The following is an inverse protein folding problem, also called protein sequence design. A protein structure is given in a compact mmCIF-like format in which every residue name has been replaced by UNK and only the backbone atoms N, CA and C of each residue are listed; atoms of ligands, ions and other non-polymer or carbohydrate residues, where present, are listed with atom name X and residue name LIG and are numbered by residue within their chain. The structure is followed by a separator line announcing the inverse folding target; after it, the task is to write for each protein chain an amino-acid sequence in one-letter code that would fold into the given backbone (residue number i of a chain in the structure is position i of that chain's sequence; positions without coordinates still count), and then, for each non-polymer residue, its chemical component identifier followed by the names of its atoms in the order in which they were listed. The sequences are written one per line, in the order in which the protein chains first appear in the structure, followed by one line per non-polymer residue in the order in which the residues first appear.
data_IF_400484096706
#
_entry.id   IF_400484096706
#
_cell.length_a   1.000
_cell.length_b   1.000
_cell.length_c   1.000
_cell.angle_alpha   90.00
_cell.angle_beta   90.00
_cell.angle_gamma   90.00
#
_symmetry.space_group_name_H-M   'P 1'
#
loop_
_entity.id
_entity.type
_entity.pdbx_description
1 polymer ?
#
# COMPACT_ATOMS: atom_id res chain seq x y z
N UNK A 1 5.70 -59.40 -39.03
CA UNK A 1 5.03 -59.06 -38.45
C UNK A 1 5.67 -58.82 -36.95
N UNK A 2 5.82 -58.81 -36.72
CA UNK A 2 6.68 -57.86 -35.30
C UNK A 2 6.79 -56.27 -35.46
N UNK A 3 7.61 -55.45 -36.34
CA UNK A 3 7.28 -54.20 -36.49
C UNK A 3 6.10 -53.69 -36.69
N UNK A 4 5.32 -54.16 -37.62
CA UNK A 4 3.89 -53.74 -37.09
C UNK A 4 2.83 -53.64 -36.38
N UNK A 5 3.03 -55.33 -35.15
CA UNK A 5 3.20 -54.32 -34.01
C UNK A 5 2.85 -53.75 -32.94
N UNK A 6 4.58 -53.44 -33.47
CA UNK A 6 5.56 -52.47 -32.15
C UNK A 6 4.73 -50.92 -32.97
N UNK A 7 4.31 -50.80 -33.79
CA UNK A 7 3.82 -49.16 -34.39
C UNK A 7 2.75 -49.72 -34.14
N UNK A 8 1.62 -50.00 -34.03
CA UNK A 8 0.43 -50.24 -33.26
C UNK A 8 0.51 -50.29 -31.62
N UNK A 9 1.37 -50.55 -31.56
CA UNK A 9 1.35 -50.01 -29.60
C UNK A 9 1.99 -48.58 -29.82
N UNK A 10 3.07 -48.28 -30.62
CA UNK A 10 3.82 -46.89 -30.25
C UNK A 10 2.33 -46.01 -30.65
N UNK A 11 1.51 -45.91 -31.74
CA UNK A 11 0.41 -45.36 -32.34
C UNK A 11 -0.51 -44.97 -30.58
N UNK A 12 -0.90 -46.25 -30.35
CA UNK A 12 -1.96 -46.34 -29.24
C UNK A 12 -1.22 -45.82 -28.05
N UNK A 13 -0.41 -45.42 -27.54
CA UNK A 13 0.52 -44.85 -26.43
C UNK A 13 0.96 -43.97 -26.87
N UNK A 14 0.96 -42.93 -28.12
CA UNK A 14 0.66 -41.51 -28.81
C UNK A 14 -0.53 -40.98 -28.65
N UNK A 15 -1.60 -41.63 -29.01
CA UNK A 15 -2.93 -41.28 -28.89
C UNK A 15 -3.35 -41.41 -27.28
N UNK A 16 -3.06 -42.09 -26.10
CA UNK A 16 -3.42 -42.35 -25.31
C UNK A 16 -2.74 -40.94 -24.53
N UNK A 17 -1.30 -40.42 -24.98
CA UNK A 17 -0.57 -39.17 -24.26
C UNK A 17 -1.40 -37.78 -24.90
N UNK A 18 -2.62 -37.73 -25.73
CA UNK A 18 -3.40 -37.19 -26.34
C UNK A 18 -4.56 -36.53 -25.57
N UNK A 19 -4.70 -37.23 -24.61
CA UNK A 19 -5.53 -36.64 -23.38
C UNK A 19 -6.15 -36.43 -22.83
N UNK A 20 -5.07 -34.83 -22.69
CA UNK A 20 -4.43 -33.94 -21.74
C UNK A 20 -5.14 -32.98 -21.07
N UNK A 21 -6.33 -32.97 -21.31
CA UNK A 21 -7.31 -31.73 -20.57
C UNK A 21 -8.87 -32.00 -20.40
N UNK A 22 -8.39 -32.63 -19.24
CA UNK A 22 -9.77 -33.46 -18.65
C UNK A 22 -10.21 -32.85 -17.86
N UNK A 23 -9.63 -31.89 -16.64
CA UNK A 23 -10.41 -31.16 -15.89
C UNK A 23 -9.83 -29.18 -16.55
N UNK A 24 -10.19 -28.98 -17.51
CA UNK A 24 -10.32 -27.57 -18.05
C UNK A 24 -11.81 -27.23 -17.80
N UNK A 25 -11.36 -26.07 -16.80
CA UNK A 25 -13.10 -25.34 -16.72
C UNK A 25 -12.68 -24.22 -17.93
N UNK A 26 -13.48 -24.19 -18.44
CA UNK A 26 -13.91 -22.68 -19.67
C UNK A 26 -13.92 -21.44 -18.99
N UNK A 27 -13.41 -20.71 -19.77
CA UNK A 27 -13.68 -18.92 -19.61
C UNK A 27 -14.86 -18.65 -19.12
N UNK A 28 -16.01 -18.85 -19.70
CA UNK A 28 -17.04 -18.95 -19.38
C UNK A 28 -17.91 -19.45 -18.30
N UNK A 29 -17.53 -20.51 -17.88
CA UNK A 29 -17.98 -20.95 -16.68
C UNK A 29 -17.13 -20.80 -15.31
N UNK A 30 -16.43 -19.78 -15.37
CA UNK A 30 -15.63 -19.10 -14.27
C UNK A 30 -16.54 -17.64 -13.34
N UNK A 31 -15.59 -17.42 -13.20
CA UNK A 31 -15.87 -16.10 -12.42
C UNK A 31 -15.35 -15.01 -11.26
N UNK A 32 -14.57 -14.32 -11.77
CA UNK A 32 -13.16 -14.01 -11.70
C UNK A 32 -13.12 -13.05 -10.55
N UNK A 33 -12.48 -13.48 -9.44
CA UNK A 33 -12.40 -12.68 -8.22
C UNK A 33 -11.32 -11.45 -8.26
N UNK A 34 -11.80 -10.46 -8.33
CA UNK A 34 -10.94 -9.09 -8.22
C UNK A 34 -10.36 -8.35 -7.18
N UNK A 35 -11.60 -8.48 -5.66
CA UNK A 35 -11.16 -7.78 -4.59
C UNK A 35 -11.76 -8.28 -3.60
N UNK A 36 -11.33 -8.55 -2.11
CA UNK A 36 -11.99 -8.97 -0.86
C UNK A 36 -11.83 -8.36 -0.01
N UNK A 37 -13.04 -7.93 0.24
CA UNK A 37 -13.26 -7.00 1.46
C UNK A 37 -13.74 -7.89 2.43
N UNK A 38 -13.87 -6.90 3.61
CA UNK A 38 -13.39 -8.19 4.93
C UNK A 38 -13.88 -7.23 6.20
N UNK A 39 -15.05 -7.43 6.55
CA UNK A 39 -15.86 -6.17 7.96
C UNK A 39 -16.08 -6.69 8.66
N UNK A 40 -16.18 -6.19 10.08
CA UNK A 40 -16.33 -7.32 11.27
C UNK A 40 -18.45 -7.65 11.03
N UNK A 41 -18.46 -8.58 11.53
CA UNK A 41 -19.93 -8.69 11.60
C UNK A 41 -20.88 -8.51 12.69
N UNK A 42 -21.86 -8.18 12.58
CA UNK A 42 -22.56 -7.78 13.90
C UNK A 42 -22.79 -8.85 15.13
N UNK A 43 -22.60 -10.02 15.18
CA UNK A 43 -22.19 -10.74 16.11
C UNK A 43 -20.66 -10.80 16.43
N UNK A 44 -20.59 -11.40 17.83
CA UNK A 44 -19.26 -11.36 18.11
C UNK A 44 -18.39 -12.44 17.96
N UNK A 45 -17.67 -12.65 16.72
CA UNK A 45 -16.67 -13.61 16.30
C UNK A 45 -17.60 -13.51 14.60
N UNK A 46 -18.21 -13.03 14.18
CA UNK A 46 -18.57 -12.92 12.98
C UNK A 46 -17.71 -12.25 12.04
N UNK A 47 -17.41 -12.12 10.72
CA UNK A 47 -16.96 -11.39 9.80
C UNK A 47 -17.86 -11.45 8.47
N UNK A 48 -18.09 -10.19 8.05
CA UNK A 48 -18.40 -9.75 6.87
C UNK A 48 -17.37 -10.49 5.49
N UNK A 49 -17.81 -11.22 4.46
CA UNK A 49 -16.71 -11.32 3.58
C UNK A 49 -17.33 -10.76 2.58
N UNK A 50 -16.87 -9.54 1.56
CA UNK A 50 -16.94 -9.04 0.15
C UNK A 50 -16.51 -9.90 -0.74
N UNK A 51 -17.08 -10.03 -1.53
CA UNK A 51 -16.25 -10.68 -2.90
C UNK A 51 -16.59 -9.97 -3.93
N UNK A 52 -16.04 -9.18 -4.81
CA UNK A 52 -16.16 -8.64 -5.83
C UNK A 52 -15.78 -9.41 -7.30
N UNK A 53 -16.54 -9.52 -8.35
CA UNK A 53 -15.52 -10.45 -9.21
C UNK A 53 -16.18 -9.85 -10.71
N UNK A 54 -16.04 -10.79 -11.52
CA UNK A 54 -16.35 -10.21 -12.98
C UNK A 54 -16.57 -11.71 -13.69
N UNK A 55 -17.98 -11.65 -14.18
CA UNK A 55 -17.97 -12.20 -15.31
C UNK A 55 -17.60 -12.25 -16.42
N UNK A 56 -16.99 -13.21 -17.12
CA UNK A 56 -16.03 -13.13 -18.15
C UNK A 56 -17.23 -13.00 -19.65
N UNK A 57 -18.18 -13.91 -19.54
CA UNK A 57 -19.43 -13.44 -20.78
C UNK A 57 -20.25 -12.86 -20.56
N UNK A 58 -19.99 -11.72 -19.80
CA UNK A 58 -20.92 -10.24 -19.65
C UNK A 58 -20.34 -9.18 -20.35
N UNK A 59 -19.07 -9.36 -20.63
CA UNK A 59 -17.80 -8.50 -21.34
C UNK A 59 -18.56 -8.07 -22.79
N UNK A 60 -18.68 -6.54 -22.86
CA UNK A 60 -18.64 -6.58 -23.96
C UNK A 60 -17.87 -6.72 -25.10
N UNK A 61 -17.96 -7.18 -26.05
CA UNK A 61 -17.23 -7.12 -27.41
C UNK A 61 -17.99 -5.99 -28.82
N UNK A 62 -17.11 -6.12 -29.70
CA UNK A 62 -17.55 -5.54 -30.66
C UNK A 62 -18.80 -5.69 -31.60
N UNK A 63 -18.75 -6.77 -31.57
CA UNK A 63 -20.20 -7.76 -31.65
C UNK A 63 -21.34 -7.98 -31.07
N UNK A 64 -21.09 -7.12 -29.79
CA UNK A 64 -22.42 -7.76 -28.78
C UNK A 64 -21.71 -6.07 -27.82
N UNK A 65 -23.28 -5.19 -28.12
CA UNK A 65 -23.30 -3.63 -27.40
C UNK A 65 -23.04 -4.25 -26.18
N UNK A 66 -22.24 -3.57 -24.91
CA UNK A 66 -23.09 -3.80 -23.30
C UNK A 66 -24.20 -4.13 -23.24
N UNK A 67 -24.34 -5.13 -22.51
CA UNK A 67 -25.73 -5.67 -21.74
C UNK A 67 -25.88 -4.78 -21.04
N UNK A 68 -26.73 -4.25 -20.34
CA UNK A 68 -27.58 -3.49 -19.75
C UNK A 68 -26.83 -4.13 -18.11
N UNK A 69 -26.95 -5.22 -18.20
CA UNK A 69 -26.88 -5.95 -16.65
C UNK A 69 -24.59 -6.06 -16.69
N UNK A 70 -24.32 -5.39 -15.34
CA UNK A 70 -23.37 -4.68 -15.25
C UNK A 70 -22.20 -6.25 -15.62
N UNK A 71 -21.17 -6.57 -15.78
CA UNK A 71 -20.19 -7.69 -15.69
C UNK A 71 -19.46 -7.80 -14.11
N UNK A 72 -19.81 -6.77 -12.88
CA UNK A 72 -19.32 -6.95 -12.14
C UNK A 72 -20.66 -7.59 -11.39
N UNK A 73 -20.25 -8.94 -10.59
CA UNK A 73 -20.89 -9.59 -9.17
C UNK A 73 -19.93 -9.03 -8.00
N UNK A 74 -20.80 -8.54 -6.69
CA UNK A 74 -20.68 -8.23 -5.79
C UNK A 74 -21.27 -8.94 -4.76
N UNK A 75 -20.78 -9.57 -3.72
CA UNK A 75 -21.67 -10.53 -2.96
C UNK A 75 -20.92 -10.22 -1.42
N UNK A 76 -21.81 -9.82 -0.33
CA UNK A 76 -21.26 -10.20 1.04
C UNK A 76 -21.88 -11.37 1.66
N UNK A 77 -20.97 -11.89 2.29
CA UNK A 77 -21.52 -13.10 3.07
C UNK A 77 -21.27 -12.98 4.87
N UNK A 78 -21.97 -13.09 5.44
CA UNK A 78 -21.24 -13.60 7.23
C UNK A 78 -21.07 -14.79 7.04
N UNK A 79 -19.86 -14.70 7.80
CA UNK A 79 -19.44 -16.19 8.47
C UNK A 79 -18.61 -15.79 9.28
N UNK A 80 -17.97 -17.11 10.06
CA UNK A 80 -17.39 -17.53 11.41
C UNK A 80 -15.84 -17.49 10.77
N UNK A 81 -15.61 -17.84 9.62
CA UNK A 81 -14.02 -17.82 9.12
C UNK A 81 -13.75 -17.42 7.53
N UNK A 82 -12.72 -17.38 7.64
CA UNK A 82 -12.52 -17.07 5.75
C UNK A 82 -12.75 -18.24 5.02
N UNK A 83 -12.45 -19.60 5.20
CA UNK A 83 -13.31 -20.99 4.70
C UNK A 83 -15.00 -20.74 4.91
N UNK A 84 -15.20 -20.72 5.82
CA UNK A 84 -16.81 -20.85 5.54
C UNK A 84 -17.42 -19.47 4.96
N UNK A 85 -16.42 -18.61 4.63
CA UNK A 85 -17.03 -17.45 3.84
C UNK A 85 -17.24 -17.67 1.97
N UNK A 86 -15.89 -18.80 1.70
CA UNK A 86 -16.06 -19.52 0.43
C UNK A 86 -16.89 -20.64 0.75
N UNK A 87 -17.31 -21.31 0.96
CA UNK A 87 -18.03 -22.31 0.93
C UNK A 87 -19.73 -21.50 1.37
N UNK A 88 -20.18 -20.17 1.60
CA UNK A 88 -20.87 -19.33 1.64
C UNK A 88 -21.50 -19.15 -0.07
N UNK A 89 -20.31 -18.31 -0.05
CA UNK A 89 -19.84 -17.65 -1.65
C UNK A 89 -20.05 -18.94 -2.48
N UNK A 90 -19.76 -19.65 -2.84
CA UNK A 90 -19.93 -20.61 -3.74
C UNK A 90 -21.44 -21.21 -3.68
N UNK A 91 -22.19 -20.63 -2.38
CA UNK A 91 -23.72 -20.73 -2.66
C UNK A 91 -24.92 -20.09 -3.30
N UNK A 92 -24.06 -18.85 -3.69
CA UNK A 92 -24.26 -17.30 -4.49
C UNK A 92 -23.71 -17.10 -5.68
N UNK A 93 -23.03 -18.38 -6.14
CA UNK A 93 -22.41 -18.04 -7.47
C UNK A 93 -22.96 -19.12 -8.45
N UNK A 94 -23.19 -18.96 -9.71
CA UNK A 94 -23.71 -20.30 -10.75
C UNK A 94 -22.10 -20.61 -11.54
N UNK A 95 -21.06 -19.92 -10.95
CA UNK A 95 -19.47 -20.54 -12.06
C UNK A 95 -19.01 -20.90 -10.65
N UNK A 96 -17.45 -20.96 -11.31
CA UNK A 96 -16.73 -21.52 -10.37
C UNK A 96 -16.21 -20.13 -10.15
N UNK A 97 -15.43 -19.87 -9.22
CA UNK A 97 -15.07 -18.78 -8.78
C UNK A 97 -13.15 -18.80 -8.65
N UNK A 98 -12.33 -18.24 -9.00
CA UNK A 98 -11.46 -18.27 -9.70
C UNK A 98 -10.69 -17.08 -8.71
N UNK A 99 -9.59 -16.81 -8.24
CA UNK A 99 -9.04 -16.10 -6.62
C UNK A 99 -7.73 -15.62 -7.75
N UNK A 100 -7.28 -16.24 -7.90
CA UNK A 100 -5.62 -16.20 -8.48
C UNK A 100 -5.22 -14.83 -9.10
N UNK A 101 -6.47 -14.12 -9.59
CA UNK A 101 -6.19 -12.22 -9.77
C UNK A 101 -6.96 -11.65 -9.30
N UNK A 102 -7.05 -11.74 -7.46
CA UNK A 102 -7.07 -11.16 -6.54
C UNK A 102 -6.31 -10.31 -6.61
N UNK A 103 -6.45 -8.97 -6.49
CA UNK A 103 -5.64 -7.92 -6.79
C UNK A 103 -5.50 -7.08 -5.11
N UNK A 104 -6.66 -7.02 -4.75
CA UNK A 104 -7.05 -6.02 -3.67
C UNK A 104 -7.97 -6.90 -2.54
N UNK A 105 -7.38 -6.36 -1.31
CA UNK A 105 -7.77 -6.73 0.00
C UNK A 105 -7.95 -5.78 0.27
N UNK A 106 -9.58 -5.43 1.31
CA UNK A 106 -9.74 -4.26 2.14
C UNK A 106 -10.02 -4.51 3.24
N UNK A 107 -9.57 -4.00 4.17
CA UNK A 107 -10.33 -4.34 5.57
C UNK A 107 -10.86 -2.94 6.35
N UNK A 108 -11.78 -3.17 6.80
CA UNK A 108 -12.51 -2.57 7.52
C UNK A 108 -12.32 -1.52 9.04
N UNK A 109 -12.38 -0.70 9.11
CA UNK A 109 -11.96 0.15 10.68
C UNK A 109 -12.19 -1.00 11.57
N UNK A 110 -13.51 -1.22 11.58
CA UNK A 110 -13.99 -1.78 13.01
C UNK A 110 -13.37 -3.33 13.45
N UNK A 111 -13.14 -4.08 11.98
CA UNK A 111 -12.27 -5.56 12.60
C UNK A 111 -10.73 -4.89 12.36
N UNK A 112 -10.32 -3.57 11.51
CA UNK A 112 -8.54 -3.80 11.76
C UNK A 112 -8.18 -3.45 13.30
N UNK A 113 -9.45 -2.65 14.00
CA UNK A 113 -9.36 -2.21 15.29
C UNK A 113 -9.29 -3.42 16.55
N UNK A 114 -10.35 -4.30 16.28
CA UNK A 114 -10.36 -5.69 16.95
C UNK A 114 -9.35 -6.60 16.97
N UNK A 115 -8.60 -6.60 15.83
CA UNK A 115 -7.73 -7.52 15.55
C UNK A 115 -7.63 -8.66 14.26
N UNK A 116 -6.92 -8.19 13.20
CA UNK A 116 -6.58 -9.29 11.73
C UNK A 116 -6.17 -10.43 12.14
N UNK A 117 -5.59 -11.00 12.81
CA UNK A 117 -4.98 -12.73 13.36
C UNK A 117 -5.55 -13.58 12.40
N UNK A 118 -6.48 -13.36 12.97
CA UNK A 118 -7.46 -14.92 12.70
C UNK A 118 -8.15 -15.15 11.52
N UNK A 119 -8.51 -14.01 10.98
CA UNK A 119 -8.52 -14.18 9.19
C UNK A 119 -7.34 -13.86 8.52
N UNK A 120 -6.30 -13.06 8.68
CA UNK A 120 -5.41 -13.12 8.00
C UNK A 120 -5.00 -14.54 7.86
N UNK A 121 -4.85 -15.36 8.94
CA UNK A 121 -3.94 -16.50 9.11
C UNK A 121 -4.95 -17.32 8.14
N UNK A 122 -6.34 -17.23 7.71
CA UNK A 122 -7.30 -18.08 7.24
C UNK A 122 -7.04 -17.73 5.56
N UNK A 123 -6.49 -16.32 5.28
CA UNK A 123 -6.63 -16.45 3.78
C UNK A 123 -5.52 -16.81 3.46
N UNK A 124 -3.84 -16.62 4.43
CA UNK A 124 -2.34 -17.43 4.24
C UNK A 124 -2.49 -18.94 3.62
N UNK A 125 -3.55 -19.18 4.94
CA UNK A 125 -3.96 -21.05 4.75
C UNK A 125 -4.67 -21.48 3.22
N UNK A 126 -5.32 -20.53 3.29
CA UNK A 126 -6.32 -21.16 1.73
C UNK A 126 -5.62 -20.57 0.81
N UNK A 127 -5.04 -21.89 -0.29
CA UNK A 127 -3.91 -21.60 -1.41
C UNK A 127 -4.77 -20.92 -2.74
N UNK A 128 -5.90 -20.92 -2.49
CA UNK A 128 -6.80 -19.84 -4.02
C UNK A 128 -6.37 -18.55 -4.32
N UNK A 129 -6.01 -17.74 -2.37
CA UNK A 129 -5.81 -16.60 -2.83
C UNK A 129 -4.39 -16.04 -3.21
N UNK A 130 -4.75 -14.66 -3.88
CA UNK A 130 -2.85 -14.33 -3.96
C UNK A 130 -2.20 -13.62 -3.38
N UNK A 131 -1.14 -14.31 -2.80
CA UNK A 131 -0.76 -13.14 -1.62
C UNK A 131 0.09 -11.82 -1.65
N UNK A 132 0.03 -11.76 -3.67
CA UNK A 132 0.87 -10.42 -3.87
C UNK A 132 -0.23 -9.27 -3.89
N UNK A 133 -1.51 -10.00 -4.23
CA UNK A 133 -2.83 -8.48 -3.76
C UNK A 133 -2.28 -7.60 -2.67
N UNK A 134 -2.63 -6.01 -3.00
CA UNK A 134 -2.58 -4.88 -2.44
C UNK A 134 -3.01 -5.25 -0.90
N UNK A 135 -3.06 -5.13 0.07
CA UNK A 135 -3.90 -4.68 1.38
C UNK A 135 -4.07 -3.09 1.50
N UNK A 136 -5.15 -3.13 2.04
CA UNK A 136 -5.74 -1.35 2.01
C UNK A 136 -6.72 -1.63 3.08
N UNK A 137 -6.67 -0.86 4.16
CA UNK A 137 -7.78 -0.33 4.97
C UNK A 137 -9.02 0.68 4.43
N UNK A 138 -10.12 1.03 5.30
CA UNK A 138 -10.91 1.84 4.53
C UNK A 138 -11.57 2.32 5.90
N UNK A 139 -11.57 3.68 6.31
CA UNK A 139 -12.69 3.96 7.79
C UNK A 139 -13.74 3.55 7.13
N UNK A 140 -14.37 2.88 8.17
CA UNK A 140 -16.08 2.33 7.78
C UNK A 140 -15.95 0.89 7.19
N UNK A 141 -16.72 0.51 6.40
CA UNK A 141 -16.98 -0.83 5.70
C UNK A 141 -16.23 -1.04 4.63
N UNK A 142 -15.43 -2.21 4.51
CA UNK A 142 -14.33 -2.54 3.48
C UNK A 142 -15.88 -2.76 2.13
N UNK A 143 -16.77 -3.18 2.58
CA UNK A 143 -18.30 -3.44 1.63
C UNK A 143 -18.36 -2.34 0.51
N UNK A 144 -18.63 -1.41 1.18
CA UNK A 144 -19.04 0.08 0.94
C UNK A 144 -17.68 0.70 -0.58
N UNK A 145 -16.71 0.42 -0.03
CA UNK A 145 -15.75 0.49 -1.06
C UNK A 145 -15.54 -0.74 -2.49
N UNK A 146 -16.04 -1.32 -2.16
CA UNK A 146 -16.54 -2.39 -3.12
C UNK A 146 -17.45 -2.38 -4.16
N UNK A 147 -18.77 -2.25 -3.30
CA UNK A 147 -20.21 -2.07 -3.96
C UNK A 147 -19.92 -0.15 -4.77
N UNK A 148 -19.11 0.46 -4.61
CA UNK A 148 -18.77 1.70 -5.26
C UNK A 148 -18.79 1.74 -6.98
N UNK A 149 -19.37 2.14 -7.21
CA UNK A 149 -19.34 2.05 -9.01
C UNK A 149 -18.44 3.54 -9.26
N UNK A 150 -17.08 3.68 -10.20
CA UNK A 150 -16.29 4.10 -10.51
C UNK A 150 -16.58 4.52 -12.01
N UNK A 151 -16.46 6.19 -12.38
CA UNK A 151 -16.73 6.59 -13.50
C UNK A 151 -15.63 5.99 -14.73
N UNK A 152 -14.43 6.08 -14.12
CA UNK A 152 -13.14 5.84 -14.92
C UNK A 152 -12.77 4.38 -15.06
N UNK A 153 -14.01 3.21 -14.45
CA UNK A 153 -14.12 2.13 -15.07
C UNK A 153 -14.96 1.66 -14.30
N UNK A 154 -15.25 0.06 -14.87
CA UNK A 154 -16.01 -0.13 -14.45
C UNK A 154 -15.98 -1.74 -13.49
N UNK A 155 -14.88 -1.68 -13.12
CA UNK A 155 -14.37 -2.44 -11.76
C UNK A 155 -13.50 -1.77 -10.58
N UNK A 156 -14.20 -1.15 -9.63
CA UNK A 156 -13.19 -0.40 -8.48
C UNK A 156 -12.51 -0.88 -8.34
N UNK A 157 -11.62 -2.30 -8.44
CA UNK A 157 -10.42 -3.00 -7.94
C UNK A 157 -9.49 -2.89 -8.86
N UNK A 158 -9.99 -3.28 -10.25
CA UNK A 158 -8.90 -2.79 -11.44
C UNK A 158 -8.22 -0.93 -10.89
N UNK A 159 -9.50 -0.13 -10.77
CA UNK A 159 -9.26 1.72 -10.18
C UNK A 159 -8.25 1.37 -9.20
N UNK A 160 -8.78 1.01 -7.90
CA UNK A 160 -7.78 1.33 -6.74
C UNK A 160 -6.22 0.46 -6.95
N UNK A 161 -6.24 -0.76 -7.61
CA UNK A 161 -5.23 -1.35 -7.93
C UNK A 161 -3.67 -0.24 -8.80
N UNK A 162 -4.35 0.39 -9.94
CA UNK A 162 -3.82 1.67 -10.75
C UNK A 162 -3.53 2.99 -9.89
N UNK A 163 -4.65 3.37 -8.77
CA UNK A 163 -4.45 4.32 -8.28
C UNK A 163 -3.18 3.53 -6.94
N UNK A 164 -2.48 2.68 -6.58
CA UNK A 164 -1.96 2.60 -5.63
C UNK A 164 -0.49 2.02 -6.87
N UNK A 165 -0.71 1.60 -7.66
CA UNK A 165 0.45 1.55 -8.65
C UNK A 165 1.16 3.03 -8.78
N UNK A 166 0.06 3.88 -9.13
CA UNK A 166 0.45 5.30 -9.10
C UNK A 166 1.13 5.97 -8.10
N UNK A 167 0.30 6.34 -7.18
CA UNK A 167 0.62 6.41 -5.37
C UNK A 167 2.36 6.05 -5.74
N UNK A 168 3.04 4.40 -5.74
CA UNK A 168 4.13 4.05 -5.56
C UNK A 168 4.83 4.65 -6.43
N UNK A 169 4.73 5.56 -7.44
CA UNK A 169 5.62 6.00 -8.55
C UNK A 169 6.06 7.60 -8.17
N UNK A 170 4.94 8.00 -7.56
CA UNK A 170 5.02 9.23 -7.15
C UNK A 170 4.95 9.24 -5.64
N UNK A 171 5.11 8.10 -4.87
CA UNK A 171 5.75 8.06 -3.47
C UNK A 171 5.19 8.95 -2.39
N UNK A 172 3.12 8.93 -2.59
CA UNK A 172 2.74 9.62 -1.74
C UNK A 172 2.38 8.59 -0.28
N UNK A 173 1.47 7.19 -0.59
CA UNK A 173 1.52 6.08 0.64
C UNK A 173 2.17 5.32 0.63
N UNK A 174 2.20 4.34 1.80
CA UNK A 174 2.96 3.31 1.57
C UNK A 174 2.76 2.07 0.91
N UNK A 175 2.93 1.24 0.20
CA UNK A 175 2.30 0.05 -0.79
C UNK A 175 2.80 -1.40 -0.36
N UNK A 176 1.88 -1.74 0.62
CA UNK A 176 1.73 -3.08 1.31
C UNK A 176 1.05 -3.96 0.28
N UNK A 177 1.92 -5.47 -0.33
CA UNK A 177 0.94 -6.76 -0.60
C UNK A 177 0.58 -7.18 1.38
N UNK A 178 -0.43 -8.01 0.65
CA UNK A 178 -0.99 -9.27 1.72
C UNK A 178 0.44 -10.21 2.30
N UNK A 179 1.29 -10.32 1.35
CA UNK A 179 2.82 -11.09 1.78
C UNK A 179 3.61 -9.95 2.94
N UNK A 180 4.17 -9.14 2.51
CA UNK A 180 4.82 -8.37 3.03
C UNK A 180 4.10 -7.75 4.48
N UNK A 181 2.77 -7.64 4.68
CA UNK A 181 1.65 -7.71 5.65
C UNK A 181 2.16 -8.35 6.75
N UNK A 182 2.10 -9.25 6.73
CA UNK A 182 1.90 -11.02 7.10
C UNK A 182 3.51 -10.76 7.68
N UNK A 183 4.44 -10.18 7.06
CA UNK A 183 5.92 -10.87 7.28
C UNK A 183 6.33 -9.51 8.07
N UNK A 184 5.63 -8.60 7.99
CA UNK A 184 5.41 -7.43 9.42
C UNK A 184 4.72 -8.03 10.56
N UNK A 185 3.68 -8.38 10.84
CA UNK A 185 2.98 -8.92 11.91
C UNK A 185 3.88 -9.93 12.47
N UNK A 186 4.46 -10.85 11.70
CA UNK A 186 5.39 -11.66 12.85
C UNK A 186 6.57 -11.30 12.78
N UNK A 187 6.90 -10.05 12.45
CA UNK A 187 8.47 -9.43 13.21
C UNK A 187 8.10 -9.30 14.44
N UNK A 188 9.00 -8.90 15.15
CA UNK A 188 9.51 -8.80 16.64
C UNK A 188 10.10 -7.09 16.66
N UNK A 189 10.49 -6.79 15.55
CA UNK A 189 11.37 -5.56 14.97
C UNK A 189 10.16 -4.05 14.93
N UNK A 190 9.36 -5.02 13.74
CA UNK A 190 8.50 -3.68 12.87
C UNK A 190 7.10 -4.14 12.91
N UNK A 191 6.42 -3.51 12.97
CA UNK A 191 4.93 -3.35 12.63
C UNK A 191 4.41 -2.99 11.30
N UNK A 192 3.41 -3.20 10.76
CA UNK A 192 2.98 -2.75 9.83
C UNK A 192 2.10 -1.41 9.51
N UNK A 193 2.32 -0.98 8.46
CA UNK A 193 1.13 0.00 7.97
C UNK A 193 0.36 -0.42 6.99
N UNK A 194 -0.58 0.13 6.54
CA UNK A 194 -1.34 -0.10 5.36
C UNK A 194 -2.19 1.30 4.77
N UNK A 195 -1.62 1.59 3.78
CA UNK A 195 -2.74 2.33 2.72
C UNK A 195 -4.33 2.69 3.19
N UNK A 196 -4.87 3.77 3.60
CA UNK A 196 -6.14 4.37 3.81
C UNK A 196 -6.24 4.80 2.45
N UNK A 197 -7.83 3.65 2.19
CA UNK A 197 -8.62 4.07 1.50
C UNK A 197 -9.75 4.84 1.24
N UNK A 198 -10.35 6.14 0.93
CA UNK A 198 -11.73 6.16 1.16
C UNK A 198 -12.50 6.35 -0.18
N UNK A 199 -14.25 6.80 0.01
CA UNK A 199 -15.12 7.52 -1.18
C UNK A 199 -15.00 8.61 -0.67
N UNK A 200 -14.12 9.37 -1.70
CA UNK A 200 -13.95 10.78 -1.80
C UNK A 200 -15.61 11.83 -1.88
N UNK A 201 -15.73 13.14 -1.25
CA UNK A 201 -16.89 13.72 -1.33
C UNK A 201 -17.27 13.96 -2.75
N UNK A 202 -18.08 13.86 -3.54
CA UNK A 202 -18.66 14.42 -4.69
C UNK A 202 -18.16 16.19 -4.85
N UNK A 203 -17.21 16.27 -5.84
CA UNK A 203 -16.90 17.60 -5.91
C UNK A 203 -18.52 18.26 -7.09
N UNK A 204 -18.67 19.61 -7.10
CA UNK A 204 -19.86 20.14 -7.90
C UNK A 204 -19.71 19.11 -8.96
N UNK A 205 -20.70 19.09 -9.53
CA UNK A 205 -20.38 18.30 -11.21
C UNK A 205 -20.07 16.41 -11.39
N UNK A 206 -19.31 16.22 -10.10
CA UNK A 206 -18.81 14.63 -10.41
C UNK A 206 -19.14 13.92 -9.62
N UNK A 207 -19.67 12.38 -9.99
CA UNK A 207 -19.46 11.36 -9.11
C UNK A 207 -18.39 10.94 -7.70
N UNK A 208 -18.85 10.87 -6.70
CA UNK A 208 -17.80 10.59 -5.60
C UNK A 208 -17.20 9.45 -6.17
N UNK A 209 -15.76 9.99 -6.27
CA UNK A 209 -14.43 8.60 -6.55
C UNK A 209 -13.90 8.25 -5.46
N UNK A 210 -13.05 6.94 -5.35
CA UNK A 210 -12.01 6.52 -4.68
C UNK A 210 -10.88 7.23 -4.57
N UNK A 211 -9.99 7.56 -3.35
CA UNK A 211 -8.77 8.32 -3.33
C UNK A 211 -8.06 7.62 -1.83
N UNK A 212 -7.10 7.78 -1.68
CA UNK A 212 -6.31 7.20 -0.11
C UNK A 212 -6.05 8.76 0.33
N UNK A 213 -5.61 8.12 1.81
CA UNK A 213 -5.65 9.62 2.68
C UNK A 213 -4.46 9.28 3.82
N UNK A 214 -3.27 8.49 3.47
CA UNK A 214 -2.49 8.42 4.23
C UNK A 214 -2.36 7.06 4.63
N UNK A 215 -2.01 6.80 5.95
CA UNK A 215 -2.12 5.14 6.30
C UNK A 215 -2.68 4.92 7.77
N UNK A 216 -2.51 3.67 7.97
CA UNK A 216 -2.87 2.89 9.07
C UNK A 216 -2.37 2.42 9.92
N UNK A 217 -1.89 2.23 11.29
CA UNK A 217 -0.93 1.81 11.92
C UNK A 217 -1.06 0.81 12.70
N UNK A 218 -0.58 -0.24 12.72
CA UNK A 218 -0.83 -1.43 13.56
C UNK A 218 0.23 -1.60 14.58
N UNK A 219 -0.14 -1.89 15.46
CA UNK A 219 0.58 -2.61 16.57
C UNK A 219 0.50 -3.79 16.88
N UNK A 220 1.09 -4.78 16.76
CA UNK A 220 0.65 -5.74 16.32
C UNK A 220 -0.24 -6.47 15.74
N UNK A 221 -1.58 -7.17 16.07
CA UNK A 221 -2.64 -7.36 15.01
C UNK A 221 -3.62 -6.43 14.72
N UNK A 222 -3.41 -5.17 15.88
CA UNK A 222 -4.77 -4.33 15.69
C UNK A 222 -4.07 -2.71 15.27
N UNK A 223 -4.92 -2.09 14.25
CA UNK A 223 -5.63 -1.27 14.01
C UNK A 223 -4.95 -0.03 15.24
N UNK A 224 -4.11 0.66 15.61
CA UNK A 224 -4.04 1.74 17.01
C UNK A 224 -4.16 3.16 16.44
N UNK A 225 -3.94 3.51 15.50
CA UNK A 225 -4.25 4.70 14.98
C UNK A 225 -4.20 5.30 13.32
N UNK A 226 -4.13 6.61 12.98
CA UNK A 226 -3.82 6.95 11.43
C UNK A 226 -2.50 8.16 11.37
N UNK A 227 -2.05 7.99 10.29
CA UNK A 227 -1.48 8.77 9.86
C UNK A 227 -2.12 9.91 8.98
N UNK A 228 -2.16 11.00 8.66
CA UNK A 228 -2.39 11.74 7.46
C UNK A 228 -1.52 11.81 6.60
N UNK A 229 -1.82 12.42 5.44
CA UNK A 229 -1.14 12.54 4.08
C UNK A 229 0.83 13.04 4.74
N UNK A 230 1.01 14.52 5.54
CA UNK A 230 1.98 14.68 5.42
C UNK A 230 2.74 13.57 6.36
N UNK A 231 1.97 13.19 7.46
CA UNK A 231 2.64 12.06 8.92
C UNK A 231 3.14 10.83 7.66
N UNK A 232 2.36 10.45 6.81
CA UNK A 232 2.96 9.83 6.21
C UNK A 232 3.63 9.90 4.87
N UNK A 233 4.09 10.88 4.64
CA UNK A 233 5.52 11.39 3.90
C UNK A 233 6.46 11.69 4.62
N UNK A 234 6.42 11.97 5.77
CA UNK A 234 7.62 11.70 6.87
C UNK A 234 7.92 9.81 7.39
N UNK A 235 6.82 9.07 7.08
CA UNK A 235 7.13 7.58 7.14
C UNK A 235 8.62 7.59 5.92
N UNK A 236 7.56 7.58 4.86
CA UNK A 236 8.41 7.36 3.74
C UNK A 236 9.57 8.19 3.49
N UNK A 237 10.08 9.02 3.45
CA UNK A 237 11.21 9.36 4.04
C UNK A 237 12.33 8.85 4.82
N UNK A 238 12.18 7.98 5.98
CA UNK A 238 12.59 7.43 7.10
C UNK A 238 12.39 5.84 6.00
N UNK A 239 11.97 5.28 5.62
CA UNK A 239 11.67 3.91 5.17
C UNK A 239 12.64 3.97 3.96
N UNK A 240 13.02 5.10 3.03
CA UNK A 240 13.20 5.11 2.12
C UNK A 240 12.54 4.58 0.85
N UNK A 241 11.26 5.11 1.23
CA UNK A 241 10.23 4.76 0.07
C UNK A 241 9.75 5.89 -1.21
N UNK A 242 10.72 7.29 -0.85
CA UNK A 242 10.78 8.66 -1.58
C UNK A 242 11.40 8.51 -2.95
N UNK A 243 10.69 7.94 -4.10
CA UNK A 243 11.52 7.84 -5.30
C UNK A 243 11.52 8.91 -6.21
N UNK A 244 10.25 9.28 -6.31
CA UNK A 244 9.92 10.75 -6.74
C UNK A 244 8.54 11.43 -6.09
N UNK A 245 8.02 12.58 -6.70
CA UNK A 245 6.91 13.26 -6.06
C UNK A 245 7.39 14.72 -5.90
N UNK A 246 6.32 15.45 -5.60
CA UNK A 246 7.05 16.93 -5.38
C UNK A 246 6.62 17.23 -4.43
N UNK A 247 7.83 18.54 -3.28
CA UNK A 247 7.81 19.09 -2.03
C UNK A 247 7.97 20.45 -2.32
N UNK A 248 6.61 20.62 -1.83
CA UNK A 248 6.61 22.62 -1.71
C UNK A 248 7.43 22.97 -0.63
N UNK A 249 7.59 23.71 -0.67
CA UNK A 249 8.73 24.89 0.43
C UNK A 249 8.07 26.55 0.12
N UNK A 250 8.40 27.26 1.42
CA UNK A 250 8.87 28.97 1.02
C UNK A 250 10.25 29.02 0.76
N UNK A 251 10.36 30.43 0.26
CA UNK A 251 11.85 30.82 0.66
C UNK A 251 11.89 31.69 1.52
N UNK A 252 13.31 31.07 2.28
CA UNK A 252 13.27 32.14 3.73
C UNK A 252 13.46 33.25 4.14
N UNK A 253 12.21 33.68 4.78
CA UNK A 253 11.85 35.12 5.23
C UNK A 253 10.27 35.67 4.34
N UNK A 254 9.77 34.59 3.50
CA UNK A 254 8.30 34.33 2.69
C UNK A 254 7.13 33.68 3.72
N UNK A 255 6.26 34.40 3.76
CA UNK A 255 4.94 33.70 4.42
C UNK A 255 4.22 32.75 3.29
N UNK A 256 4.42 32.52 2.37
CA UNK A 256 3.65 31.75 1.05
C UNK A 256 4.74 30.22 0.88
N UNK A 257 4.34 29.31 0.71
CA UNK A 257 5.19 27.96 0.12
C UNK A 257 4.88 27.62 -0.84
N UNK A 258 5.41 28.56 -2.16
CA UNK A 258 5.13 28.88 -3.85
C UNK A 258 6.18 28.58 -4.45
N UNK A 259 7.19 27.74 -3.71
CA UNK A 259 8.35 27.18 -4.81
C UNK A 259 8.28 25.38 -4.55
N UNK A 260 7.61 25.07 -5.71
CA UNK A 260 8.09 23.32 -6.13
C UNK A 260 9.06 22.82 -6.17
N UNK A 261 9.11 21.86 -5.96
CA UNK A 261 10.71 21.40 -6.46
C UNK A 261 10.01 19.66 -6.69
N UNK A 262 10.92 19.41 -7.94
CA UNK A 262 9.97 18.07 -8.31
C UNK A 262 11.50 16.71 -7.71
N UNK A 263 11.19 15.90 -7.06
CA UNK A 263 12.19 15.03 -5.89
C UNK A 263 12.58 13.93 -7.19
N UNK A 264 14.05 13.82 -7.68
CA UNK A 264 14.32 13.36 -8.83
C UNK A 264 14.81 11.86 -8.03
N UNK A 265 15.94 12.15 -6.98
CA UNK A 265 15.74 10.59 -6.06
C UNK A 265 16.24 10.95 -4.71
N UNK A 266 16.12 10.28 -3.81
CA UNK A 266 16.58 9.96 -2.52
C UNK A 266 17.14 9.20 -1.80
N UNK A 267 17.93 9.35 -0.60
CA UNK A 267 18.23 8.14 -0.08
C UNK A 267 18.17 8.50 1.46
N UNK A 268 18.21 7.76 2.27
CA UNK A 268 18.22 7.53 3.32
C UNK A 268 19.25 6.29 4.16
N UNK A 269 20.01 7.06 5.29
CA UNK A 269 20.84 5.89 6.16
C UNK A 269 20.67 6.33 7.73
N UNK A 270 20.07 5.18 8.26
CA UNK A 270 19.67 4.57 9.79
C UNK A 270 20.87 4.13 10.35
N UNK A 271 21.87 4.86 11.43
CA UNK A 271 22.54 4.53 11.96
C UNK A 271 22.63 4.60 13.69
N UNK A 272 21.91 3.65 14.10
CA UNK A 272 22.05 3.39 15.42
C UNK A 272 23.27 3.20 15.95
N UNK A 273 23.33 4.03 16.90
CA UNK A 273 24.61 3.96 17.86
C UNK A 273 23.81 3.72 19.65
N UNK A 274 25.04 3.03 20.38
CA UNK A 274 24.84 2.70 21.80
C UNK A 274 25.92 3.58 22.46
N UNK A 275 25.39 4.46 23.51
CA UNK A 275 26.72 5.03 24.23
C UNK A 275 25.93 4.93 25.48
N UNK A 276 26.69 4.55 26.58
CA UNK A 276 26.60 4.57 28.25
C UNK A 276 25.25 3.36 28.06
N UNK A 277 24.91 2.63 27.50
CA UNK A 277 23.15 1.66 27.49
C UNK A 277 22.26 2.96 27.16
N UNK A 278 22.54 4.02 26.47
CA UNK A 278 21.51 4.88 26.05
C UNK A 278 21.67 4.73 24.15
N UNK A 279 20.57 4.25 23.66
CA UNK A 279 20.10 4.58 22.01
C UNK A 279 20.11 5.91 21.60
N UNK A 280 20.40 6.10 20.64
CA UNK A 280 20.31 6.88 19.70
C UNK A 280 20.56 6.74 18.04
N UNK A 281 19.36 7.36 17.41
CA UNK A 281 19.59 6.93 16.07
C UNK A 281 20.03 8.57 15.35
N UNK A 282 20.59 8.04 14.30
CA UNK A 282 20.86 9.28 13.35
C UNK A 282 20.50 8.77 12.07
N UNK A 283 19.41 9.63 11.88
CA UNK A 283 18.58 9.57 10.44
C UNK A 283 19.59 10.45 8.85
N UNK A 284 20.17 10.22 8.79
CA UNK A 284 21.26 11.25 7.49
C UNK A 284 20.49 10.73 5.83
N UNK A 285 19.45 11.92 5.90
CA UNK A 285 18.61 12.11 4.88
C UNK A 285 19.11 12.95 3.39
N UNK A 286 19.50 12.26 2.49
CA UNK A 286 20.16 12.69 1.31
C UNK A 286 18.56 13.16 0.12
N UNK A 287 18.51 14.29 -0.62
CA UNK A 287 17.64 14.67 -1.65
C UNK A 287 18.35 15.05 -2.74
N UNK A 288 18.06 14.66 -4.23
CA UNK A 288 18.26 15.77 -5.15
C UNK A 288 16.36 15.96 -6.01
N UNK A 289 16.90 17.44 -6.12
CA UNK A 289 14.98 17.82 -7.35
C UNK A 289 15.80 18.75 -7.57
N UNK A 290 15.12 18.94 -8.46
CA UNK A 290 14.60 20.20 -9.74
C UNK A 290 13.45 21.15 -9.53
N UNK A 291 13.41 22.26 -9.65
CA UNK A 291 12.57 23.63 -9.12
C UNK A 291 11.58 23.47 -10.33
N UNK A 292 10.23 23.41 -10.22
CA UNK A 292 9.20 23.24 -10.99
C UNK A 292 8.33 24.27 -11.24
N UNK A 293 8.18 24.96 -10.49
CA UNK A 293 7.55 26.02 -9.82
C UNK A 293 7.86 27.04 -8.88
N UNK A 294 7.41 28.76 -9.14
CA UNK A 294 8.10 29.87 -9.14
C UNK A 294 7.25 30.97 -9.40
N UNK A 295 6.29 31.01 -8.49
CA UNK A 295 5.19 31.36 -8.63
C UNK A 295 5.52 33.13 -8.01
N UNK A 296 6.46 33.53 -6.88
CA UNK A 296 6.96 34.70 -6.41
C UNK A 296 8.22 35.48 -7.05
N UNK A 297 7.98 34.63 -8.51
CA UNK A 297 9.84 35.72 -8.48
C UNK A 297 11.19 35.86 -8.53
N UNK A 298 11.38 34.85 -7.31
CA UNK A 298 12.29 34.65 -6.71
C UNK A 298 13.54 34.67 -7.85
N UNK A 299 14.32 35.51 -7.86
CA UNK A 299 15.23 35.42 -8.42
C UNK A 299 16.46 34.28 -8.11
N UNK A 300 16.45 32.96 -9.21
CA UNK A 300 17.07 31.75 -8.05
C UNK A 300 18.73 31.84 -9.06
N UNK A 301 19.55 33.27 -9.12
CA UNK A 301 20.55 33.13 -10.15
C UNK A 301 22.11 33.20 -9.53
N UNK A 302 21.97 33.06 -7.82
CA UNK A 302 23.08 32.95 -7.16
C UNK A 302 23.24 31.61 -6.54
N UNK A 303 24.61 31.56 -6.15
CA UNK A 303 24.55 30.11 -5.04
C UNK A 303 24.15 30.48 -3.42
N UNK A 304 23.82 31.56 -2.98
CA UNK A 304 23.52 32.21 -1.85
C UNK A 304 22.10 31.66 -2.30
N UNK A 305 21.25 32.09 -3.21
CA UNK A 305 19.95 32.01 -3.29
C UNK A 305 19.20 30.65 -3.35
N UNK A 306 20.42 29.67 -4.52
CA UNK A 306 20.19 28.14 -4.50
C UNK A 306 20.14 27.68 -3.10
N UNK A 307 21.33 28.21 -2.39
CA UNK A 307 21.39 27.22 -0.95
C UNK A 307 20.41 27.90 -0.04
N UNK A 308 19.55 28.80 -0.38
CA UNK A 308 18.86 29.11 0.44
C UNK A 308 17.49 28.05 0.08
N UNK A 309 17.29 28.00 -0.55
CA UNK A 309 16.24 27.18 -1.49
C UNK A 309 16.42 25.75 -0.96
N UNK A 310 17.60 24.91 -0.87
CA UNK A 310 17.91 23.54 -0.64
C UNK A 310 17.55 23.76 0.99
N UNK A 311 18.44 24.92 2.03
CA UNK A 311 17.77 24.71 3.52
C UNK A 311 16.26 24.71 3.75
N UNK A 312 15.91 25.70 2.65
CA UNK A 312 14.21 25.94 2.87
C UNK A 312 13.46 23.93 3.00
N UNK A 313 13.87 23.64 1.73
CA UNK A 313 13.05 21.89 1.42
C UNK A 313 13.86 21.01 2.35
N UNK A 314 14.82 21.10 2.94
CA UNK A 314 15.55 19.90 3.97
C UNK A 314 14.91 20.40 5.56
N UNK A 315 14.80 21.67 5.56
CA UNK A 315 13.47 22.17 6.93
C UNK A 315 12.35 21.77 6.55
N UNK A 316 11.89 21.64 5.62
CA UNK A 316 10.35 20.50 5.02
C UNK A 316 9.93 18.98 5.44
N UNK A 317 11.29 18.75 4.35
CA UNK A 317 11.43 17.28 5.03
C UNK A 317 12.20 16.97 6.51
N UNK A 318 12.71 17.48 7.24
CA UNK A 318 13.07 17.82 8.58
C UNK A 318 11.55 17.69 9.49
N UNK A 319 10.82 18.55 9.04
CA UNK A 319 9.26 18.79 9.73
C UNK A 319 8.64 17.81 9.44
N UNK A 320 8.31 17.86 8.22
CA UNK A 320 8.02 16.06 8.35
C UNK A 320 7.79 14.81 8.96
N UNK A 321 9.23 14.70 8.52
CA UNK A 321 10.16 13.29 9.57
C UNK A 321 9.81 13.22 11.13
N UNK A 322 9.82 14.74 11.47
CA UNK A 322 10.15 14.77 13.24
C UNK A 322 7.70 14.34 13.77
N UNK A 323 7.40 15.26 12.42
CA UNK A 323 5.84 14.71 12.92
C UNK A 323 5.22 13.26 13.28
N UNK A 324 5.86 12.84 11.86
CA UNK A 324 5.69 11.74 11.73
C UNK A 324 6.64 10.96 12.89
N UNK A 325 7.67 11.05 13.68
CA UNK A 325 8.42 10.36 14.75
C UNK A 325 7.34 10.79 15.78
N UNK A 326 7.25 11.29 16.02
CA UNK A 326 6.41 12.39 17.33
C UNK A 326 5.08 11.29 17.46
N UNK A 327 4.07 11.00 16.42
CA UNK A 327 2.87 10.36 15.67
C UNK A 327 3.49 9.07 16.75
N UNK A 328 4.43 8.40 16.22
CA UNK A 328 4.76 6.98 15.85
C UNK A 328 5.29 6.79 17.48
N UNK A 329 6.31 7.76 18.04
CA UNK A 329 6.81 7.27 19.20
C UNK A 329 6.17 7.37 20.35
N UNK A 330 5.38 8.97 20.47
CA UNK A 330 4.81 9.45 21.57
C UNK A 330 3.12 8.77 21.68
N UNK A 331 2.74 9.00 20.35
CA UNK A 331 1.13 8.45 20.30
C UNK A 331 0.92 6.95 20.62
N UNK A 332 1.57 6.37 19.49
CA UNK A 332 1.10 5.17 18.81
C UNK A 332 2.13 4.15 19.52
N UNK A 333 3.49 4.58 19.84
CA UNK A 333 4.48 3.76 21.01
C UNK A 333 4.75 2.38 20.09
N UNK A 334 4.82 2.24 18.98
CA UNK A 334 5.43 1.16 17.63
C UNK A 334 6.12 1.70 16.93
N UNK A 335 6.86 0.62 16.67
CA UNK A 335 8.20 0.88 15.50
C UNK A 335 7.47 0.08 14.37
N UNK A 336 7.47 1.17 13.22
CA UNK A 336 6.43 0.83 12.12
C UNK A 336 7.46 1.22 11.35
N UNK A 337 8.97 1.81 11.35
CA UNK A 337 9.94 2.40 10.38
C UNK A 337 11.78 1.27 10.66
N UNK A 338 11.03 0.03 11.32
CA UNK A 338 12.12 -0.55 11.75
C UNK A 338 13.58 -0.17 11.84
N UNK A 339 13.47 0.35 13.16
CA UNK A 339 14.71 0.91 14.10
C UNK A 339 15.16 -0.40 14.95
N UNK A 340 13.97 -1.24 15.55
CA UNK A 340 14.71 -2.21 15.88
C UNK A 340 15.42 -3.59 15.15
N UNK A 341 14.65 -3.84 13.95
CA UNK A 341 15.52 -3.93 13.24
C UNK A 341 17.18 -3.77 12.56
N UNK A 342 17.40 -2.48 12.68
CA UNK A 342 18.83 -1.71 12.26
C UNK A 342 19.61 -2.31 13.72
N UNK A 343 18.93 -1.73 14.80
CA UNK A 343 19.66 -2.40 15.88
C UNK A 343 20.12 -3.82 15.75
N UNK A 344 18.89 -4.39 15.95
CA UNK A 344 19.35 -6.33 16.11
C UNK A 344 20.28 -6.48 14.99
N UNK A 345 20.46 -5.97 14.03
CA UNK A 345 21.87 -5.98 12.79
C UNK A 345 22.63 -6.10 12.92
N UNK A 346 22.67 -4.35 13.65
CA UNK A 346 24.52 -4.10 14.33
C UNK A 346 24.55 -4.64 16.08
N UNK A 347 23.72 -4.44 16.64
CA UNK A 347 24.04 -4.64 18.07
C UNK A 347 23.39 -5.87 18.16
N UNK A 348 23.42 -7.25 17.99
CA UNK A 348 22.66 -8.78 18.20
C UNK A 348 22.70 -9.13 19.59
N UNK A 349 23.98 -8.79 20.39
CA UNK A 349 23.99 -8.69 21.59
C UNK A 349 22.96 -8.05 23.03
N UNK A 350 22.88 -6.72 22.40
CA UNK A 350 22.49 -5.38 23.27
C UNK A 350 20.64 -6.22 23.19
N UNK A 351 20.28 -6.32 21.44
CA UNK A 351 19.59 -6.42 20.59
C UNK A 351 18.53 -7.40 22.08
N UNK A 352 18.88 -9.00 22.32
CA UNK A 352 18.57 -9.57 22.96
C UNK A 352 17.73 -9.36 24.30
N UNK A 353 19.00 -8.09 25.33
CA UNK A 353 18.78 -7.44 26.54
C UNK A 353 17.32 -6.36 26.40
N UNK A 354 16.96 -6.10 25.12
CA UNK A 354 15.40 -5.00 25.01
C UNK A 354 14.66 -5.80 24.22
N UNK A 355 14.66 -6.69 23.57
CA UNK A 355 13.59 -7.17 22.53
C UNK A 355 12.70 -7.25 23.25
N UNK A 356 12.08 -8.00 24.75
CA UNK A 356 11.48 -7.95 25.15
C UNK A 356 10.64 -7.01 25.32
N UNK A 357 11.34 -5.76 26.16
CA UNK A 357 11.25 -4.11 26.36
C UNK A 357 10.83 -3.54 25.48
N UNK A 358 11.27 -3.79 23.82
CA UNK A 358 10.95 -3.03 22.53
C UNK A 358 9.65 -1.92 22.83
N UNK A 359 8.40 -2.09 23.26
CA UNK A 359 7.52 -1.01 23.06
C UNK A 359 7.43 -0.42 24.35
N UNK A 360 8.38 -0.23 25.52
CA UNK A 360 8.93 0.25 26.10
C UNK A 360 10.46 1.78 25.82
N UNK A 361 11.30 0.88 25.28
CA UNK A 361 12.49 1.38 24.55
C UNK A 361 12.23 2.12 23.52
N UNK A 362 11.36 1.90 22.67
CA UNK A 362 10.97 2.58 20.96
C UNK A 362 10.73 3.85 20.95
N UNK A 363 9.74 4.32 22.03
CA UNK A 363 9.59 5.84 22.46
C UNK A 363 10.18 6.51 22.45
N UNK A 364 11.48 6.37 23.92
CA UNK A 364 12.53 6.90 24.15
C UNK A 364 14.02 7.10 23.27
N UNK A 365 13.69 6.87 22.54
CA UNK A 365 14.90 6.81 21.38
C UNK A 365 14.92 7.85 20.94
N UNK A 366 16.28 8.57 21.07
CA UNK A 366 16.64 9.93 20.61
C UNK A 366 16.91 9.91 19.21
N UNK A 367 16.33 10.48 18.02
CA UNK A 367 16.54 10.32 17.03
C UNK A 367 16.69 12.28 16.18
N UNK A 368 18.42 11.88 16.12
CA UNK A 368 18.83 13.31 15.17
C UNK A 368 18.84 13.03 13.76
N UNK A 369 17.98 14.09 13.14
CA UNK A 369 17.26 14.39 11.73
C UNK A 369 17.97 15.66 11.09
N UNK A 370 19.51 14.67 10.29
CA UNK A 370 20.05 15.67 9.28
C UNK A 370 19.67 15.33 7.63
N UNK A 371 18.86 16.32 7.14
CA UNK A 371 18.95 16.61 5.66
C UNK A 371 19.74 17.55 4.75
N UNK A 372 19.96 16.22 3.96
CA UNK A 372 20.58 17.28 2.74
C UNK A 372 19.96 17.88 1.73
N UNK A 373 19.82 18.52 1.04
CA UNK A 373 18.63 18.50 -0.37
C UNK A 373 20.51 19.31 -1.37
N UNK A 374 19.97 18.55 -2.67
CA UNK A 374 20.73 19.10 -3.90
C UNK A 374 19.66 19.83 -4.96
N UNK A 375 19.85 21.34 -5.32
CA UNK A 375 19.13 21.36 -6.29
C UNK A 375 19.99 21.19 -7.51
N UNK A 376 19.83 19.94 -8.46
CA UNK A 376 20.59 20.13 -9.82
C UNK A 376 20.16 20.63 -11.19
N UNK A 377 18.90 22.11 -10.93
CA UNK A 377 18.38 22.53 -12.19
C UNK A 377 17.34 23.56 -11.38
N UNK A 378 17.54 24.67 -11.86
CA UNK A 378 16.05 25.82 -11.78
C UNK A 378 15.13 25.69 -12.42
N UNK A 379 15.02 24.67 -13.36
CA UNK A 379 14.03 24.37 -14.49
C UNK A 379 14.32 25.10 -15.84
N UNK A 380 13.68 25.14 -16.91
CA UNK A 380 14.08 25.58 -18.09
C UNK A 380 14.30 26.86 -17.82
N UNK A 381 13.81 27.79 -17.04
CA UNK A 381 13.42 29.41 -17.41
C UNK A 381 14.21 29.33 -16.16
N UNK A 382 15.50 30.86 -15.65
CA UNK A 382 16.33 31.30 -15.20
C UNK A 382 15.64 32.36 -14.68
N UNK A 383 14.33 32.66 -15.08
CA UNK A 383 13.89 33.92 -14.59
C UNK A 383 12.45 33.46 -15.35
N UNK A 384 11.21 34.43 -13.48
CA UNK A 384 9.88 34.35 -13.92
C UNK A 384 9.29 34.77 -15.27
N UNK A 385 8.14 34.10 -15.61
CA UNK A 385 7.75 34.67 -16.96
C UNK A 385 6.78 35.99 -16.35
N UNK A 386 6.31 36.68 -15.41
CA UNK A 386 5.84 37.46 -14.71
C UNK A 386 6.68 38.42 -14.65
N UNK A 387 5.72 39.74 -15.43
CA UNK A 387 6.71 40.92 -15.33
C UNK A 387 6.71 41.75 -14.07
#
# INVERSE_FOLDING_TARGET
VKKKFIFIIVIILSIISLTGCWDSIELNQREIVTAVGIDKGDEKSNIIVTFQSIIPERASTPLRPASEKSNIHVVSVTAKSITDSLVKYHKRTSKTPEFQHNRIYVIGEDLAREGVNSFIDGIFRTYEFRSRGWILLCKGKASDILHKRVEATAISADYIGNLINISNHVATVPTETLHTFLMKLSSKTTSPVVTQIEIEAPKEGNAADIGYNGCGVFKKDKLVGWLTMNETRGLLWITNQIGKGVLLSGYPGTASENISEQIVRSKVKINPKITNGKIMISLDIWEEGEIRENDKGVYINSPESIKALEDGFATEIKREVKESLQKIQKEYKTDIVGFGSKIHKKFPSQWKNIEAKWDEVFPEIEVEVNVEVKLRSTGKIINSITP
#
